data_IF_987263061979
#
_entry.id   IF_987263061979
#
_cell.length_a   1.000
_cell.length_b   1.000
_cell.length_c   1.000
_cell.angle_alpha   90.00
_cell.angle_beta   90.00
_cell.angle_gamma   90.00
#
_symmetry.space_group_name_H-M   'P 1'
#
loop_
_entity.id
_entity.type
_entity.pdbx_description
1 polymer ?
#
# COMPACT_ATOMS: atom_id res chain seq x y z
N UNK A 1 -22.05 1.04 -47.25
CA UNK A 1 -21.77 2.10 -46.34
C UNK A 1 -23.48 1.38 -45.87
N UNK A 2 -23.76 0.69 -44.33
CA UNK A 2 -24.74 0.29 -44.32
C UNK A 2 -24.78 0.25 -42.45
N UNK A 3 -25.59 1.46 -42.20
CA UNK A 3 -25.39 1.57 -40.66
C UNK A 3 -26.55 0.90 -40.36
N UNK A 4 -25.89 -0.01 -38.92
CA UNK A 4 -27.32 -0.73 -38.23
C UNK A 4 -27.02 -0.16 -36.91
N UNK A 5 -27.43 0.17 -35.78
CA UNK A 5 -27.35 0.68 -34.50
C UNK A 5 -28.62 -0.41 -34.10
N UNK A 6 -27.96 -1.02 -33.39
CA UNK A 6 -28.73 -2.01 -32.79
C UNK A 6 -28.47 -1.62 -31.21
N UNK A 7 -29.15 -0.84 -30.20
CA UNK A 7 -29.22 -1.22 -28.54
C UNK A 7 -30.14 -2.03 -28.41
N UNK A 8 -29.42 -2.83 -27.05
CA UNK A 8 -30.07 -3.81 -26.40
C UNK A 8 -29.28 -4.05 -24.96
N UNK A 9 -28.74 -3.50 -23.96
CA UNK A 9 -29.87 -3.41 -22.95
C UNK A 9 -29.65 -4.71 -22.26
N UNK A 10 -30.16 -5.24 -21.20
CA UNK A 10 -29.60 -5.91 -19.85
C UNK A 10 -28.41 -6.90 -19.85
N UNK A 11 -27.32 -7.54 -19.35
CA UNK A 11 -28.05 -7.98 -18.01
C UNK A 11 -27.15 -7.29 -16.88
N UNK A 12 -27.89 -6.74 -15.65
CA UNK A 12 -27.03 -6.70 -14.25
C UNK A 12 -27.15 -7.90 -13.75
N UNK A 13 -25.96 -8.36 -13.60
CA UNK A 13 -25.62 -9.51 -12.53
C UNK A 13 -24.91 -9.04 -10.91
N UNK A 14 -25.37 -8.70 -10.47
CA UNK A 14 -24.74 -8.87 -9.02
C UNK A 14 -24.46 -10.09 -8.55
N UNK A 15 -22.97 -10.32 -8.44
CA UNK A 15 -22.96 -11.11 -7.67
C UNK A 15 -22.39 -10.92 -6.26
N UNK A 16 -22.82 -10.41 -5.51
CA UNK A 16 -22.57 -10.47 -4.15
C UNK A 16 -22.56 -11.84 -3.21
N UNK A 17 -21.45 -12.13 -3.51
CA UNK A 17 -20.70 -12.94 -2.49
C UNK A 17 -20.05 -12.35 -0.58
N UNK A 18 -21.43 -12.43 -0.46
CA UNK A 18 -21.25 -12.09 1.25
C UNK A 18 -21.47 -13.29 1.67
N UNK A 19 -20.53 -14.48 2.22
CA UNK A 19 -20.82 -15.80 3.45
C UNK A 19 -19.62 -15.23 4.25
N UNK A 20 -19.31 -14.71 5.50
CA UNK A 20 -20.24 -15.59 6.55
C UNK A 20 -19.62 -16.13 7.32
N UNK A 21 -19.49 -15.26 8.55
CA UNK A 21 -19.28 -15.89 9.80
C UNK A 21 -18.09 -16.87 10.02
N UNK A 22 -17.20 -15.76 10.60
CA UNK A 22 -16.17 -15.99 11.81
C UNK A 22 -16.47 -17.00 12.82
N UNK A 23 -15.15 -18.05 12.81
CA UNK A 23 -15.08 -18.81 13.48
C UNK A 23 -13.25 -18.69 14.29
N UNK A 24 -13.01 -17.80 15.17
CA UNK A 24 -11.51 -18.19 16.00
C UNK A 24 -10.77 -19.23 16.12
N UNK A 25 -9.70 -19.52 15.55
CA UNK A 25 -9.03 -20.53 15.86
C UNK A 25 -7.41 -19.98 16.15
N UNK A 26 -7.87 -19.32 17.57
CA UNK A 26 -6.11 -18.77 18.46
C UNK A 26 -5.07 -19.49 17.79
N UNK A 27 -4.40 -19.69 16.77
CA UNK A 27 -3.47 -20.34 16.46
C UNK A 27 -2.15 -18.92 16.86
N UNK A 28 -1.46 -19.35 18.33
CA UNK A 28 -0.26 -19.18 18.25
C UNK A 28 0.48 -18.60 17.65
N UNK A 29 0.62 -17.96 16.73
CA UNK A 29 1.71 -17.56 15.74
C UNK A 29 2.98 -17.25 16.70
N UNK A 30 4.34 -17.65 16.66
CA UNK A 30 5.03 -17.18 17.63
C UNK A 30 5.26 -15.68 17.64
N UNK A 31 4.85 -14.84 18.80
CA UNK A 31 5.33 -13.28 18.66
C UNK A 31 6.35 -13.49 17.85
N UNK A 32 6.51 -12.99 16.70
CA UNK A 32 7.47 -12.94 16.38
C UNK A 32 8.54 -11.48 16.44
N UNK A 33 9.13 -11.28 17.16
CA UNK A 33 10.06 -10.34 17.42
C UNK A 33 10.00 -8.90 16.81
N UNK A 34 8.97 -8.04 17.01
CA UNK A 34 8.81 -7.28 16.23
C UNK A 34 9.76 -6.29 16.49
N UNK A 35 11.40 -6.53 15.32
CA UNK A 35 12.08 -5.55 15.79
C UNK A 35 11.68 -3.84 15.35
N UNK A 36 11.85 -3.44 16.88
CA UNK A 36 11.14 -2.22 16.48
C UNK A 36 12.58 -1.02 16.09
N UNK A 37 13.12 -1.62 14.82
CA UNK A 37 13.33 -0.63 14.01
C UNK A 37 12.59 0.38 14.43
N UNK A 38 12.82 1.28 15.47
CA UNK A 38 12.44 2.76 15.13
C UNK A 38 12.40 3.31 13.76
N UNK A 39 10.77 3.29 12.99
CA UNK A 39 10.71 3.91 11.97
C UNK A 39 10.24 5.05 12.47
N UNK A 40 11.91 5.99 12.42
CA UNK A 40 11.25 7.42 12.76
C UNK A 40 10.37 8.46 11.90
N UNK A 41 10.06 7.54 11.03
CA UNK A 41 8.85 8.71 9.90
C UNK A 41 7.60 7.76 10.22
N UNK A 42 6.69 9.08 9.95
CA UNK A 42 5.29 8.77 9.73
C UNK A 42 4.42 7.87 8.84
N UNK A 43 3.65 7.55 8.64
CA UNK A 43 3.20 6.48 7.08
C UNK A 43 2.87 7.88 6.01
N UNK A 44 2.87 8.97 6.24
CA UNK A 44 3.18 9.85 5.25
C UNK A 44 4.11 10.42 4.76
N UNK A 45 5.27 10.53 5.67
CA UNK A 45 6.62 10.51 5.71
C UNK A 45 7.02 9.90 4.52
N UNK A 46 7.05 8.14 5.00
CA UNK A 46 7.11 7.18 3.75
C UNK A 46 6.78 6.90 2.31
N UNK A 47 5.37 7.71 2.38
CA UNK A 47 4.89 7.89 1.11
C UNK A 47 5.39 8.89 0.20
N UNK A 48 5.62 10.30 1.06
CA UNK A 48 6.22 11.44 -0.08
C UNK A 48 7.73 10.34 -0.18
N UNK A 49 8.25 10.24 0.82
CA UNK A 49 9.97 9.03 0.31
C UNK A 49 9.96 8.56 -0.64
N UNK A 50 8.43 7.86 -0.79
CA UNK A 50 8.56 6.57 -1.39
C UNK A 50 8.45 7.21 -2.92
N UNK A 51 7.91 8.80 -3.09
CA UNK A 51 7.30 9.01 -4.24
C UNK A 51 8.31 9.82 -4.93
N UNK A 52 9.16 10.26 -4.25
CA UNK A 52 10.64 10.71 -4.33
C UNK A 52 11.53 10.39 -4.95
N UNK A 53 11.46 8.95 -4.52
CA UNK A 53 12.25 8.12 -4.90
C UNK A 53 11.64 7.45 -6.56
N UNK A 54 10.88 6.74 -6.27
CA UNK A 54 10.05 6.59 -7.54
C UNK A 54 10.27 7.64 -8.96
N UNK A 55 10.29 9.08 -8.86
CA UNK A 55 10.32 10.50 -9.13
C UNK A 55 12.18 10.46 -9.76
N UNK A 56 13.06 10.00 -9.05
CA UNK A 56 14.57 9.90 -9.08
C UNK A 56 15.06 8.63 -8.87
N UNK A 57 15.15 7.69 -9.17
CA UNK A 57 15.24 6.27 -9.65
C UNK A 57 16.96 6.20 -9.53
N UNK A 58 17.47 7.28 -9.97
CA UNK A 58 19.09 6.63 -10.10
C UNK A 58 19.71 7.45 -8.78
N UNK A 59 18.56 8.07 -8.26
CA UNK A 59 19.25 9.21 -6.44
C UNK A 59 18.49 7.78 -5.51
N UNK A 60 17.67 7.13 -5.38
CA UNK A 60 16.99 6.37 -4.68
C UNK A 60 17.87 5.79 -3.48
N UNK A 61 18.98 5.41 -3.66
CA UNK A 61 19.73 4.83 -2.42
C UNK A 61 20.57 6.14 -1.79
N UNK A 62 20.52 7.21 -2.88
CA UNK A 62 21.13 8.54 -1.68
C UNK A 62 20.14 9.36 -0.94
N UNK A 63 18.83 9.28 -1.16
CA UNK A 63 17.84 9.52 -0.98
C UNK A 63 17.15 8.99 0.22
N UNK A 64 17.63 7.55 -0.16
CA UNK A 64 17.22 6.67 1.78
C UNK A 64 18.42 6.66 2.43
N UNK A 65 19.69 6.71 2.10
CA UNK A 65 20.48 7.05 3.09
C UNK A 65 20.73 8.48 3.97
N UNK A 66 19.88 9.38 3.20
CA UNK A 66 19.95 10.96 4.01
C UNK A 66 18.67 10.73 5.01
N UNK A 67 17.87 9.74 4.72
CA UNK A 67 16.76 10.02 5.56
C UNK A 67 16.87 8.57 6.42
N UNK A 68 18.09 8.04 6.37
CA UNK A 68 18.30 7.14 7.49
C UNK A 68 18.34 5.15 7.41
N UNK A 69 17.81 5.45 5.58
CA UNK A 69 17.24 4.08 5.27
C UNK A 69 18.25 3.42 4.74
N UNK A 70 18.16 1.86 4.49
CA UNK A 70 18.62 1.16 3.26
C UNK A 70 17.21 0.93 2.94
N UNK A 71 17.39 0.20 1.67
CA UNK A 71 16.46 -0.25 0.77
C UNK A 71 15.37 -1.47 1.32
N UNK A 72 16.21 -2.19 2.27
CA UNK A 72 15.66 -3.44 2.95
C UNK A 72 14.50 -2.57 3.83
N UNK A 73 15.56 -1.85 4.98
CA UNK A 73 14.67 -1.44 6.06
C UNK A 73 13.42 -0.51 5.75
N UNK A 74 13.96 0.26 4.49
CA UNK A 74 12.66 0.99 3.61
C UNK A 74 11.21 0.15 3.32
N UNK A 75 11.85 -1.14 2.65
CA UNK A 75 10.46 -2.27 2.90
C UNK A 75 9.68 -3.00 4.12
N UNK A 76 10.77 -3.31 4.95
CA UNK A 76 10.20 -3.62 6.25
C UNK A 76 9.02 -2.43 6.56
N UNK A 77 9.50 -1.20 6.66
CA UNK A 77 9.33 -0.19 6.87
C UNK A 77 7.86 0.05 6.25
N UNK A 78 7.84 0.27 4.81
CA UNK A 78 6.35 0.15 4.50
C UNK A 78 5.66 -1.10 4.50
N UNK A 79 5.66 -2.43 4.83
CA UNK A 79 5.20 -3.55 5.04
C UNK A 79 4.49 -2.98 6.49
N UNK A 80 5.42 -2.88 7.30
CA UNK A 80 4.53 -2.33 8.43
C UNK A 80 3.21 -1.79 8.50
N UNK A 81 3.76 -0.09 8.03
CA UNK A 81 2.90 0.31 7.71
C UNK A 81 1.19 -0.01 6.83
N UNK A 82 1.70 -1.04 6.09
CA UNK A 82 0.70 -1.86 5.16
C UNK A 82 0.41 -2.67 5.95
N UNK A 83 0.08 -3.42 6.80
CA UNK A 83 -0.36 -4.05 8.17
C UNK A 83 -1.37 -3.40 8.93
N UNK A 84 -1.24 -2.03 8.99
CA UNK A 84 -2.63 -1.32 9.51
C UNK A 84 -3.60 -0.06 8.15
N UNK A 85 -4.44 -0.91 8.42
CA UNK A 85 -5.62 -0.40 7.03
C UNK A 85 -5.38 1.37 7.09
N UNK A 86 -5.46 1.96 8.53
CA UNK A 86 -5.78 2.96 8.45
C UNK A 86 -4.10 4.05 8.15
N UNK A 87 -2.88 3.42 8.42
CA UNK A 87 -1.53 3.75 8.14
C UNK A 87 -1.19 3.56 6.50
N UNK A 88 -1.39 2.73 6.12
CA UNK A 88 -1.83 1.99 4.81
C UNK A 88 -2.69 2.99 3.63
N UNK A 89 -3.74 3.47 4.27
CA UNK A 89 -4.47 4.45 3.53
C UNK A 89 -3.80 5.67 3.44
N UNK A 90 -3.19 6.14 4.48
CA UNK A 90 -2.02 7.33 4.64
C UNK A 90 -0.79 7.62 4.08
N UNK A 91 -0.42 6.31 3.89
CA UNK A 91 0.61 6.11 2.89
C UNK A 91 0.22 6.20 1.65
N UNK A 92 -0.54 5.72 1.13
CA UNK A 92 -1.37 6.00 -0.07
C UNK A 92 -1.38 7.03 -0.70
N UNK A 93 -1.85 8.15 0.04
CA UNK A 93 -2.60 9.20 -0.39
C UNK A 93 -1.28 10.02 0.13
N UNK A 94 -0.71 10.33 0.79
CA UNK A 94 0.70 10.62 0.86
C UNK A 94 1.60 10.97 -0.44
N UNK A 95 1.92 9.38 -1.19
CA UNK A 95 2.46 8.92 -2.14
C UNK A 95 1.67 9.86 -3.46
N UNK A 96 0.70 9.40 -3.35
CA UNK A 96 -0.44 9.54 -4.65
C UNK A 96 -0.33 11.66 -4.70
N UNK A 97 -0.30 11.91 -3.75
CA UNK A 97 -0.07 13.38 -3.78
C UNK A 97 1.26 14.06 -4.06
N UNK A 98 2.63 13.13 -3.71
CA UNK A 98 3.38 13.61 -4.30
C UNK A 98 4.11 12.91 -5.33
N UNK A 99 3.90 12.09 -6.12
CA UNK A 99 3.61 11.41 -6.64
C UNK A 99 2.92 11.99 -8.23
N UNK A 100 1.89 12.93 -7.74
CA UNK A 100 1.46 13.74 -9.05
C UNK A 100 2.44 14.63 -9.47
#
# INVERSE_FOLDING_TARGET
MMRTATALLFSLLLVAACGGREKTASTTTPAQPQATASINLTPEQLGELGAQIQKNPDRAQEILKHHGFTPESFEVAIRKVTENADASRRYAAAYRRASA
#
